data_IF_162384579614
#
_entry.id   IF_162384579614
#
_cell.length_a   1.000
_cell.length_b   1.000
_cell.length_c   1.000
_cell.angle_alpha   90.00
_cell.angle_beta   90.00
_cell.angle_gamma   90.00
#
_symmetry.space_group_name_H-M   'P 1'
#
loop_
_entity.id
_entity.type
_entity.pdbx_description
1 polymer ?
#
# COMPACT_ATOMS: atom_id res chain seq x y z
N UNK A 1 -1.80 8.27 9.64
CA UNK A 1 -1.10 9.95 9.83
C UNK A 1 0.02 10.07 10.26
N UNK A 2 0.21 10.24 11.41
CA UNK A 2 1.48 10.47 12.44
C UNK A 2 2.52 9.27 12.12
N UNK A 3 2.37 8.25 11.62
CA UNK A 3 3.59 7.47 11.41
C UNK A 3 4.24 7.59 10.09
N UNK A 4 3.31 8.37 9.18
CA UNK A 4 3.86 8.86 7.50
C UNK A 4 4.65 10.21 8.09
N UNK A 5 4.20 10.91 8.70
CA UNK A 5 4.70 12.33 8.87
C UNK A 5 6.22 12.07 9.70
N UNK A 6 6.17 11.26 10.64
CA UNK A 6 7.51 10.41 11.31
C UNK A 6 8.44 10.00 10.42
N UNK A 7 7.78 9.77 9.42
CA UNK A 7 9.14 9.15 8.22
C UNK A 7 10.13 10.12 7.41
N UNK A 8 11.28 9.25 7.60
CA UNK A 8 12.54 10.03 6.98
C UNK A 8 12.39 10.32 5.14
N UNK A 9 11.88 9.26 4.87
CA UNK A 9 11.88 8.58 3.46
C UNK A 9 10.80 9.51 2.56
N UNK A 10 9.64 9.86 3.59
CA UNK A 10 8.32 10.53 2.94
C UNK A 10 8.23 12.21 3.03
N UNK A 11 8.32 12.52 1.22
CA UNK A 11 8.27 14.26 1.68
C UNK A 11 7.04 14.95 1.69
N UNK A 12 6.22 14.30 0.81
CA UNK A 12 4.91 14.38 0.52
C UNK A 12 3.62 13.92 0.95
N UNK A 13 2.50 13.81 1.69
CA UNK A 13 1.81 13.23 2.09
C UNK A 13 0.01 14.11 1.67
N UNK A 14 -0.82 13.69 0.66
CA UNK A 14 -1.77 13.65 0.35
C UNK A 14 -2.86 12.76 0.45
N UNK A 15 -3.91 13.69 1.65
CA UNK A 15 -5.59 12.90 1.93
C UNK A 15 -5.99 13.24 0.98
N UNK A 16 -6.47 12.09 0.39
CA UNK A 16 -7.68 11.92 -0.97
C UNK A 16 -9.02 11.79 -0.35
N UNK A 17 -9.71 12.91 -0.41
CA UNK A 17 -10.88 13.14 0.07
C UNK A 17 -11.71 14.17 -0.44
N UNK A 18 -13.18 13.50 -0.68
CA UNK A 18 -14.28 14.47 -0.25
C UNK A 18 -14.71 15.01 0.89
N UNK A 19 -14.93 14.16 1.59
CA UNK A 19 -15.22 14.46 3.18
C UNK A 19 -15.28 15.78 3.65
N UNK A 20 -16.17 16.66 3.55
CA UNK A 20 -15.24 18.04 4.78
C UNK A 20 -15.34 17.42 5.96
N UNK A 21 -15.92 16.91 6.80
CA UNK A 21 -15.42 16.69 8.42
C UNK A 21 -13.92 15.59 8.15
N UNK A 22 -13.98 14.99 7.01
CA UNK A 22 -12.31 14.65 7.13
C UNK A 22 -11.16 15.21 7.20
N UNK A 23 -11.85 16.41 5.93
CA UNK A 23 -10.70 17.75 5.86
C UNK A 23 -10.49 18.76 6.85
N UNK A 24 -11.57 19.00 7.71
CA UNK A 24 -11.50 19.87 8.96
C UNK A 24 -10.43 18.99 9.89
N UNK A 25 -10.54 17.63 10.14
CA UNK A 25 -9.98 16.76 11.07
C UNK A 25 -8.84 16.73 10.73
N UNK A 26 -8.21 16.61 9.41
CA UNK A 26 -6.89 16.80 8.68
C UNK A 26 -5.93 17.78 9.04
N UNK A 27 -6.74 19.52 8.82
CA UNK A 27 -6.51 20.66 9.07
C UNK A 27 -6.56 20.78 10.43
N UNK A 28 -6.96 20.22 11.51
CA UNK A 28 -6.30 19.95 13.14
C UNK A 28 -5.20 19.68 13.26
N UNK A 29 -4.70 18.67 12.84
CA UNK A 29 -3.56 17.92 13.32
C UNK A 29 -2.49 18.82 12.91
N UNK A 30 -2.55 20.70 12.06
CA UNK A 30 -1.27 21.07 11.61
C UNK A 30 0.20 20.52 11.26
N UNK A 31 -0.03 19.38 10.35
CA UNK A 31 1.21 18.59 10.06
C UNK A 31 1.84 19.37 8.86
N UNK A 32 2.91 20.14 8.79
CA UNK A 32 3.70 20.55 7.71
C UNK A 32 3.60 19.74 6.38
N UNK A 33 4.21 18.70 6.61
CA UNK A 33 3.69 17.56 5.13
C UNK A 33 2.45 17.11 4.60
N UNK A 34 1.79 17.80 5.35
CA UNK A 34 0.34 17.03 4.97
C UNK A 34 -0.52 17.78 4.23
N UNK A 35 -1.14 17.86 2.97
CA UNK A 35 -2.12 18.23 2.06
C UNK A 35 -3.57 17.33 1.98
N UNK A 36 -4.67 18.39 1.41
CA UNK A 36 -5.95 18.00 1.03
C UNK A 36 -5.30 17.99 -0.50
N UNK A 37 -6.08 16.34 -1.38
CA UNK A 37 -6.40 16.59 -2.48
C UNK A 37 -7.61 16.11 -2.35
N UNK A 38 -8.87 16.90 -2.92
CA UNK A 38 -10.06 16.64 -3.52
C UNK A 38 -10.08 16.14 -4.42
N UNK A 39 -11.07 14.75 -4.07
CA UNK A 39 -11.40 13.74 -5.07
C UNK A 39 -12.80 14.06 -6.01
N UNK A 40 -12.12 14.10 -7.56
CA UNK A 40 -13.56 14.07 -8.10
C UNK A 40 -14.88 13.39 -7.94
N UNK A 41 -16.13 13.86 -7.98
CA UNK A 41 -17.10 13.60 -7.74
C UNK A 41 -17.44 11.90 -8.63
N UNK A 42 -16.75 11.70 -9.85
CA UNK A 42 -16.97 10.60 -10.58
C UNK A 42 -16.02 9.70 -9.63
N UNK A 43 -14.98 9.75 -8.73
CA UNK A 43 -14.24 8.96 -7.83
C UNK A 43 -14.43 9.24 -6.63
N UNK A 44 -15.28 9.98 -6.12
CA UNK A 44 -15.81 9.69 -4.68
C UNK A 44 -16.77 8.74 -4.24
N UNK A 45 -17.43 7.91 -5.48
CA UNK A 45 -18.21 6.92 -5.14
C UNK A 45 -18.09 5.79 -4.42
N UNK A 46 -18.60 4.92 -4.15
CA UNK A 46 -18.41 3.85 -3.13
C UNK A 46 -17.79 2.32 -4.23
N UNK A 47 -17.80 2.86 -5.46
CA UNK A 47 -17.80 1.65 -6.05
C UNK A 47 -16.19 2.29 -7.35
N UNK A 48 -15.83 3.32 -6.82
CA UNK A 48 -14.24 3.68 -7.70
C UNK A 48 -13.35 3.12 -6.88
N UNK A 49 -12.11 2.56 -7.96
CA UNK A 49 -11.47 1.70 -7.69
C UNK A 49 -10.36 2.57 -6.95
N UNK A 50 -9.33 2.22 -6.36
CA UNK A 50 -8.25 2.69 -5.85
C UNK A 50 -7.37 3.45 -7.05
N UNK A 51 -7.41 2.73 -7.97
CA UNK A 51 -6.34 2.93 -9.22
C UNK A 51 -7.73 3.96 -9.45
N UNK A 52 -8.70 4.30 -9.50
CA UNK A 52 -8.75 5.48 -10.38
C UNK A 52 -8.32 6.68 -9.95
N UNK A 53 -8.46 7.11 -8.31
CA UNK A 53 -7.95 8.00 -7.39
C UNK A 53 -6.75 7.91 -7.27
N UNK A 54 -6.51 7.01 -7.59
CA UNK A 54 -4.02 6.72 -7.57
C UNK A 54 -4.43 8.21 -9.28
N UNK A 55 -5.16 7.08 -10.29
CA UNK A 55 -4.49 7.90 -11.45
C UNK A 55 -5.14 9.18 -11.61
N UNK A 56 -5.96 9.79 -10.76
CA UNK A 56 -6.73 11.38 -10.78
C UNK A 56 -5.79 12.03 -10.35
N UNK A 57 -5.04 11.43 -9.17
CA UNK A 57 -4.26 12.53 -8.61
C UNK A 57 -3.05 12.74 -9.14
N UNK A 58 -2.14 11.49 -9.77
CA UNK A 58 -1.40 11.82 -10.75
C UNK A 58 -1.24 12.61 -11.78
N UNK A 59 -2.24 12.36 -12.41
CA UNK A 59 -2.81 13.58 -13.25
C UNK A 59 -2.99 15.24 -13.17
N UNK A 60 -3.62 15.32 -12.07
CA UNK A 60 -3.62 16.80 -11.15
C UNK A 60 -2.73 17.06 -10.86
N UNK A 61 -1.55 16.50 -10.52
CA UNK A 61 -0.27 16.52 -10.20
C UNK A 61 1.02 16.39 -10.90
N UNK A 62 1.56 17.25 -11.12
CA UNK A 62 3.32 16.94 -11.66
C UNK A 62 4.49 16.66 -10.47
N UNK A 63 4.45 15.20 -10.70
CA UNK A 63 5.28 14.52 -10.16
C UNK A 63 6.56 14.22 -11.06
N UNK A 64 7.72 13.82 -11.01
CA UNK A 64 9.12 13.09 -11.76
C UNK A 64 8.56 11.45 -11.92
N UNK A 65 8.56 11.14 -13.39
CA UNK A 65 8.88 9.81 -13.38
C UNK A 65 8.87 8.74 -12.19
N UNK A 66 10.44 8.94 -11.98
CA UNK A 66 11.41 8.60 -10.94
C UNK A 66 10.89 8.67 -9.49
N UNK A 67 9.88 9.77 -9.13
CA UNK A 67 8.77 10.04 -7.88
C UNK A 67 8.46 8.43 -6.93
N UNK A 68 8.66 8.03 -5.99
CA UNK A 68 8.13 6.94 -5.58
C UNK A 68 6.18 7.73 -5.09
N UNK A 69 5.56 6.97 -6.04
CA UNK A 69 4.41 6.97 -4.90
C UNK A 69 3.88 5.74 -4.12
N UNK A 70 3.37 6.20 -2.95
CA UNK A 70 3.11 5.29 -1.59
C UNK A 70 1.66 5.41 -1.99
N UNK A 71 0.95 4.30 -1.80
CA UNK A 71 -0.75 4.75 -1.13
C UNK A 71 -0.43 3.70 -0.31
N UNK A 72 -1.34 4.44 0.83
CA UNK A 72 -1.36 3.91 2.05
C UNK A 72 -3.15 3.59 2.46
N UNK A 73 -3.27 2.36 2.64
CA UNK A 73 -4.97 2.58 3.70
C UNK A 73 -4.80 2.82 5.11
N UNK A 74 -5.71 3.18 5.03
CA UNK A 74 -5.93 3.84 6.46
C UNK A 74 -6.61 2.64 7.79
N UNK A 75 -7.03 1.57 6.95
CA UNK A 75 -7.04 0.54 7.71
C UNK A 75 -6.47 -0.14 8.48
N UNK A 76 -4.66 0.23 8.53
CA UNK A 76 -4.23 -0.82 9.43
C UNK A 76 -3.25 -0.09 9.94
N UNK A 77 -3.60 0.61 11.01
CA UNK A 77 -3.37 1.72 12.20
C UNK A 77 -2.03 1.36 12.67
N UNK A 78 -1.93 0.02 12.69
CA UNK A 78 -0.51 -0.55 13.37
C UNK A 78 0.90 -0.14 12.95
N UNK A 79 0.43 0.36 11.23
CA UNK A 79 1.99 0.67 10.45
C UNK A 79 2.55 1.49 10.98
N UNK A 80 3.86 1.55 11.60
CA UNK A 80 4.83 2.26 11.69
C UNK A 80 5.77 3.07 10.90
N UNK A 81 6.26 4.73 11.46
CA UNK A 81 7.25 5.25 10.58
C UNK A 81 8.65 4.38 9.84
N UNK A 82 8.35 3.15 10.81
CA UNK A 82 10.00 2.24 10.31
C UNK A 82 9.27 1.83 9.26
N UNK A 83 8.04 0.62 9.18
CA UNK A 83 7.91 0.09 8.00
C UNK A 83 7.86 0.75 6.76
N UNK A 84 7.56 2.13 6.49
CA UNK A 84 8.05 3.08 5.56
C UNK A 84 8.82 3.00 5.05
N UNK A 85 9.73 3.92 6.15
CA UNK A 85 11.57 4.00 6.06
C UNK A 85 12.08 2.83 5.03
N UNK A 86 11.98 1.36 5.60
CA UNK A 86 12.25 0.22 5.43
C UNK A 86 12.58 -0.45 4.32
N UNK A 87 10.84 -0.25 3.62
CA UNK A 87 10.22 -0.32 2.48
C UNK A 87 10.36 0.79 1.37
N UNK A 88 10.53 1.90 1.59
CA UNK A 88 10.84 2.88 0.73
C UNK A 88 12.06 2.85 0.20
N UNK A 89 13.44 1.87 1.31
CA UNK A 89 14.96 2.42 1.25
C UNK A 89 14.91 0.77 0.40
N UNK A 90 14.16 0.03 0.63
CA UNK A 90 14.46 -1.35 -0.26
C UNK A 90 14.16 -1.25 -1.68
N UNK A 91 13.06 -0.57 -2.21
CA UNK A 91 12.87 -0.47 -3.30
C UNK A 91 14.68 0.95 -4.14
N UNK A 92 14.66 1.65 -3.41
CA UNK A 92 15.35 2.45 -4.10
C UNK A 92 16.93 1.86 -3.97
N UNK A 93 17.19 0.98 -2.82
CA UNK A 93 18.60 0.36 -3.35
C UNK A 93 18.56 -1.09 -4.29
N UNK A 94 17.49 -1.29 -5.27
CA UNK A 94 17.54 -2.26 -6.05
C UNK A 94 17.00 -1.88 -7.21
N UNK A 95 17.68 -2.29 -8.35
CA UNK A 95 17.97 -1.56 -9.59
C UNK A 95 16.81 -2.36 -9.99
N UNK A 96 16.30 -4.04 -9.29
CA UNK A 96 15.69 -4.69 -10.02
C UNK A 96 13.84 -4.68 -9.04
N UNK A 97 13.55 -3.72 -8.63
CA UNK A 97 12.30 -3.80 -7.42
C UNK A 97 11.21 -3.02 -8.57
N UNK A 98 10.37 -3.25 -9.02
CA UNK A 98 9.56 -2.51 -9.67
C UNK A 98 8.50 -2.25 -8.70
N UNK A 99 7.52 -2.98 -7.87
CA UNK A 99 7.13 -2.51 -6.90
C UNK A 99 7.18 -3.06 -5.58
N UNK A 100 6.56 -2.59 -4.39
CA UNK A 100 6.38 -3.26 -3.39
C UNK A 100 5.20 -3.01 -3.20
N UNK A 101 4.60 -4.24 -2.13
CA UNK A 101 2.97 -4.47 -1.09
C UNK A 101 3.13 -4.80 0.05
N UNK A 102 2.85 -4.48 1.43
CA UNK A 102 2.79 -4.83 2.40
C UNK A 102 2.43 -6.29 2.45
N UNK A 103 2.54 -6.99 3.71
CA UNK A 103 2.38 -8.42 3.29
C UNK A 103 2.70 -8.90 4.74
N UNK A 104 1.86 -10.16 5.89
CA UNK A 104 2.07 -10.57 6.87
C UNK A 104 2.02 -12.17 6.56
N UNK A 105 2.62 -12.82 7.23
CA UNK A 105 2.83 -14.20 7.52
C UNK A 105 1.35 -14.85 8.62
N UNK A 106 1.00 -16.34 7.41
CA UNK A 106 0.41 -16.39 8.02
C UNK A 106 -0.30 -18.04 7.32
N UNK A 107 -0.04 -18.19 8.78
CA UNK A 107 -0.21 -20.13 9.09
C UNK A 107 -1.52 -20.99 8.88
N UNK A 108 -1.97 -20.25 8.13
CA UNK A 108 -3.70 -20.61 8.25
C UNK A 108 -3.48 -22.11 6.67
N UNK A 109 -4.53 -22.55 7.38
CA UNK A 109 -4.28 -23.77 6.22
C UNK A 109 -5.39 -23.64 5.12
N UNK A 110 -5.32 -22.89 3.84
CA UNK A 110 -6.05 -22.54 3.08
C UNK A 110 -6.98 -24.36 2.09
N UNK A 111 -8.27 -23.57 1.76
CA UNK A 111 -8.99 -24.88 0.93
C UNK A 111 -9.63 -24.52 -0.13
N UNK A 112 -9.69 -24.53 -1.95
CA UNK A 112 -10.52 -23.95 -2.91
C UNK A 112 -11.85 -23.97 -2.50
N UNK A 113 -12.75 -23.59 -2.88
CA UNK A 113 -14.63 -23.98 -2.98
C UNK A 113 -15.21 -25.18 -3.24
N UNK A 114 -13.66 -25.71 -3.56
CA UNK A 114 -14.35 -26.95 -4.33
C UNK A 114 -14.02 -28.57 -3.88
N UNK A 115 -13.41 -27.99 -2.71
CA UNK A 115 -12.76 -28.93 -1.66
C UNK A 115 -11.27 -29.22 -1.78
N UNK A 116 -10.07 -28.62 -2.60
CA UNK A 116 -9.02 -29.24 -2.40
C UNK A 116 -7.95 -28.12 -1.81
N UNK A 117 -7.20 -28.70 -0.69
CA UNK A 117 -6.01 -27.40 -0.40
C UNK A 117 -5.03 -26.65 -0.89
N UNK A 118 -4.67 -25.76 -0.72
CA UNK A 118 -4.11 -24.72 -1.20
C UNK A 118 -2.21 -24.92 -1.50
N UNK A 119 -2.25 -24.74 -0.13
CA UNK A 119 -0.56 -24.60 0.67
C UNK A 119 -0.67 -25.24 1.58
N UNK A 120 -1.42 -26.96 1.54
CA UNK A 120 -0.23 -28.13 2.71
C UNK A 120 -1.12 -29.22 1.69
N UNK A 121 -0.32 -30.36 2.33
CA UNK A 121 -0.83 -31.46 2.14
C UNK A 121 -2.10 -32.40 3.56
N UNK A 122 -3.54 -32.61 2.96
CA UNK A 122 -4.46 -32.88 4.08
C UNK A 122 -4.03 -33.63 4.32
N UNK A 123 -3.08 -35.39 4.05
CA UNK A 123 -3.04 -36.48 4.52
C UNK A 123 -1.62 -36.80 5.56
N UNK A 124 -1.06 -35.65 5.25
CA UNK A 124 0.45 -35.21 5.62
C UNK A 124 0.18 -34.17 6.92
N UNK A 125 -0.81 -33.49 7.46
CA UNK A 125 -0.88 -32.12 8.03
C UNK A 125 0.13 -31.67 8.78
N UNK A 126 1.18 -30.44 8.62
CA UNK A 126 1.92 -30.09 9.33
C UNK A 126 1.47 -29.15 10.63
N UNK A 127 2.37 -29.44 12.04
CA UNK A 127 1.74 -28.81 13.07
C UNK A 127 1.96 -26.93 12.27
N UNK A 128 1.56 -25.99 12.96
CA UNK A 128 1.69 -24.75 12.90
C UNK A 128 3.10 -24.03 12.89
N UNK A 129 3.68 -25.09 13.92
CA UNK A 129 5.19 -24.37 14.45
C UNK A 129 6.28 -24.79 12.98
N UNK A 130 5.87 -26.28 12.57
CA UNK A 130 6.79 -26.46 11.38
C UNK A 130 6.01 -25.86 10.31
N UNK A 131 5.06 -25.37 9.57
CA UNK A 131 4.11 -24.79 8.94
C UNK A 131 5.34 -23.57 8.41
N UNK A 132 5.78 -23.46 7.12
CA UNK A 132 6.50 -22.46 6.98
C UNK A 132 5.46 -21.07 6.51
N UNK A 133 4.21 -21.66 6.29
CA UNK A 133 2.95 -20.58 5.83
C UNK A 133 3.00 -20.32 4.38
N UNK A 134 2.34 -18.86 3.87
CA UNK A 134 2.52 -17.78 3.14
C UNK A 134 2.15 -16.56 3.81
N UNK A 135 2.88 -15.45 2.47
CA UNK A 135 2.26 -14.53 3.17
C UNK A 135 1.37 -13.70 2.41
N UNK A 136 0.23 -12.78 3.39
CA UNK A 136 -1.10 -12.60 2.86
C UNK A 136 -1.01 -11.16 2.72
N UNK A 137 -1.18 -10.82 1.46
CA UNK A 137 -1.46 -9.11 1.53
C UNK A 137 -2.49 -8.57 2.94
N UNK A 138 -1.81 -7.57 3.51
CA UNK A 138 -2.60 -6.88 4.22
C UNK A 138 -3.32 -5.60 4.21
N UNK A 139 -2.78 -4.80 2.75
CA UNK A 139 -3.13 -3.49 2.74
C UNK A 139 -2.77 -2.71 2.91
N UNK A 140 -1.90 -2.43 3.63
CA UNK A 140 -1.07 -1.38 4.83
C UNK A 140 -0.50 -0.19 3.90
N UNK A 141 0.56 -0.52 2.59
CA UNK A 141 0.94 -0.10 1.78
C UNK A 141 1.23 -0.76 0.50
N UNK A 142 1.34 0.51 -0.49
CA UNK A 142 2.35 0.06 -2.04
C UNK A 142 2.96 0.98 -2.70
N UNK A 143 3.87 0.69 -3.15
CA UNK A 143 5.18 1.37 -3.40
C UNK A 143 5.66 1.34 -4.82
N UNK A 144 5.52 2.34 -5.90
CA UNK A 144 5.76 2.28 -6.87
C UNK A 144 6.28 3.42 -7.60
N UNK A 145 6.87 3.18 -8.60
CA UNK A 145 7.10 4.50 -9.77
C UNK A 145 5.84 5.21 -10.08
N UNK A 146 5.79 6.50 -10.26
CA UNK A 146 5.43 7.12 -10.74
C UNK A 146 5.00 7.09 -12.16
N UNK A 147 6.34 6.92 -12.74
CA UNK A 147 5.94 6.37 -14.36
C UNK A 147 5.33 5.44 -14.69
N UNK A 148 5.84 4.17 -13.26
CA UNK A 148 5.20 2.76 -13.98
C UNK A 148 3.61 3.17 -13.44
N UNK A 149 3.28 3.32 -12.63
CA UNK A 149 1.72 3.76 -12.27
C UNK A 149 0.98 4.42 -13.57
N UNK A 150 1.70 5.21 -14.28
CA UNK A 150 0.99 5.70 -15.24
C UNK A 150 0.74 4.78 -16.55
N UNK A 151 2.44 4.35 -16.73
CA UNK A 151 2.18 3.19 -17.71
C UNK A 151 1.50 1.82 -17.34
N UNK A 152 1.30 1.55 -16.73
CA UNK A 152 0.59 0.19 -16.06
C UNK A 152 -1.12 0.23 -15.68
N UNK A 153 -0.99 1.40 -15.48
CA UNK A 153 -2.52 2.32 -14.62
C UNK A 153 -3.08 1.07 -13.83
N UNK A 154 -1.76 0.78 -12.28
CA UNK A 154 -2.24 -0.46 -11.81
C UNK A 154 -1.02 0.16 -10.92
N UNK A 155 -1.32 -0.15 -9.39
CA UNK A 155 -0.36 0.17 -7.91
C UNK A 155 0.99 -0.85 -8.24
N UNK A 156 0.77 -2.12 -8.69
CA UNK A 156 1.95 -3.02 -8.83
C UNK A 156 1.96 -3.39 -10.50
N UNK A 157 3.12 -3.55 -10.19
CA UNK A 157 3.43 -4.41 -11.98
C UNK A 157 5.38 -5.02 -12.04
N UNK A 158 5.48 -5.38 -12.61
CA UNK A 158 6.95 -6.02 -13.00
C UNK A 158 7.69 -7.04 -11.51
N UNK A 159 8.14 -6.77 -11.49
CA UNK A 159 8.96 -7.53 -10.17
C UNK A 159 9.07 -6.68 -8.82
N UNK A 160 7.72 -7.61 -8.11
CA UNK A 160 7.28 -7.49 -7.06
C UNK A 160 7.44 -7.75 -5.90
N UNK A 161 8.03 -7.29 -4.86
CA UNK A 161 9.14 -7.52 -3.29
C UNK A 161 7.38 -7.20 -2.57
N UNK A 162 7.28 -8.83 -1.95
CA UNK A 162 6.32 -8.71 -0.50
C UNK A 162 7.02 -8.43 0.40
N UNK A 163 7.05 -7.32 1.21
CA UNK A 163 7.77 -6.91 2.75
C UNK A 163 6.59 -7.01 3.84
N UNK A 164 7.65 -8.13 4.56
CA UNK A 164 6.99 -8.56 5.48
C UNK A 164 7.03 -7.41 6.93
N UNK A 165 5.42 -7.34 7.54
CA UNK A 165 5.59 -6.34 8.53
C UNK A 165 5.10 -7.74 9.84
N UNK A 166 5.36 -7.23 10.70
CA UNK A 166 5.70 -7.80 12.33
C UNK A 166 4.12 -7.86 12.80
#
# INVERSE_FOLDING_TARGET
MLALTKSKSIDQIYVATDCDEIKDVVADFNFDKVRIFDRCDVNASNTASTESVMLEFLENKKFSGDDLFVLVQVTNPFTSSNDFDNAINTIKSSNKLDSILSCVETKRFFWTKNGKPINYDYNSRPRRQDFEGILMENGAFYINSVANIKKYKNRLCGNIHPYLMP
#
